data_IF_626217763226
#
_entry.id   IF_626217763226
#
_cell.length_a   1.000
_cell.length_b   1.000
_cell.length_c   1.000
_cell.angle_alpha   90.00
_cell.angle_beta   90.00
_cell.angle_gamma   90.00
#
_symmetry.space_group_name_H-M   'P 1'
#
loop_
_entity.id
_entity.type
_entity.pdbx_description
1 polymer ?
#
# COMPACT_ATOMS: atom_id res chain seq x y z
N UNK A 1 6.19 -21.63 30.18
CA UNK A 1 5.96 -22.68 29.11
C UNK A 1 4.46 -21.76 28.23
N UNK A 2 3.37 -21.39 29.26
CA UNK A 2 1.88 -21.07 29.08
C UNK A 2 2.42 -19.89 28.57
N UNK A 3 3.74 -19.05 29.22
CA UNK A 3 3.96 -18.10 28.81
C UNK A 3 4.12 -17.56 27.11
N UNK A 4 4.81 -18.39 26.82
CA UNK A 4 5.50 -18.24 25.24
C UNK A 4 4.53 -18.57 24.24
N UNK A 5 3.02 -19.33 24.39
CA UNK A 5 1.85 -19.56 23.92
C UNK A 5 1.83 -18.48 23.43
N UNK A 6 1.02 -18.40 25.04
CA UNK A 6 0.58 -16.59 25.38
C UNK A 6 0.75 -15.33 23.92
N UNK A 7 2.12 -15.26 23.95
CA UNK A 7 2.78 -14.24 23.62
C UNK A 7 3.00 -14.26 21.77
N UNK A 8 2.63 -15.71 21.60
CA UNK A 8 2.87 -16.34 19.76
C UNK A 8 1.46 -15.70 19.65
N UNK A 9 -0.03 -16.02 20.43
CA UNK A 9 -1.26 -15.90 20.12
C UNK A 9 -1.59 -14.18 20.11
N UNK A 10 -0.82 -13.80 20.87
CA UNK A 10 -0.90 -12.00 21.07
C UNK A 10 -0.47 -11.48 19.69
N UNK A 11 0.98 -12.38 19.19
CA UNK A 11 1.06 -11.35 18.13
C UNK A 11 0.69 -11.34 16.76
N UNK A 12 -0.06 -12.54 16.83
CA UNK A 12 -0.73 -13.46 15.49
C UNK A 12 -1.83 -12.47 15.69
N UNK A 13 -2.49 -12.47 16.83
CA UNK A 13 -3.71 -11.33 16.84
C UNK A 13 -3.16 -10.08 15.98
N UNK A 14 -2.38 -9.32 16.68
CA UNK A 14 -1.61 -8.54 16.14
C UNK A 14 -1.63 -7.89 14.75
N UNK A 15 -0.95 -8.86 14.39
CA UNK A 15 -0.54 -9.66 12.82
C UNK A 15 -1.52 -9.29 11.89
N UNK A 16 -2.54 -9.67 12.52
CA UNK A 16 -4.10 -10.11 11.86
C UNK A 16 -4.66 -8.47 11.76
N UNK A 17 -4.76 -8.11 12.94
CA UNK A 17 -5.47 -6.39 13.25
C UNK A 17 -4.70 -5.43 12.08
N UNK A 18 -3.40 -5.61 11.99
CA UNK A 18 -2.55 -5.19 11.23
C UNK A 18 -2.62 -5.23 9.84
N UNK A 19 -2.59 -6.10 9.84
CA UNK A 19 -3.41 -6.64 7.99
C UNK A 19 -4.45 -6.40 7.66
N UNK A 20 -5.41 -6.55 8.34
CA UNK A 20 -7.25 -5.91 8.08
C UNK A 20 -6.81 -4.19 7.96
N UNK A 21 -5.85 -3.58 8.84
CA UNK A 21 -6.25 -2.28 9.07
C UNK A 21 -5.18 -2.01 7.35
N UNK A 22 -4.37 -2.39 6.97
CA UNK A 22 -3.39 -1.94 5.77
C UNK A 22 -4.70 -2.17 4.43
N UNK A 23 -5.40 -3.43 4.68
CA UNK A 23 -6.11 -3.79 3.46
C UNK A 23 -7.35 -2.74 3.18
N UNK A 24 -7.46 -2.04 4.64
CA UNK A 24 -8.49 -1.01 4.52
C UNK A 24 -8.30 0.05 4.45
N UNK A 25 -6.93 0.38 4.14
CA UNK A 25 -6.04 1.78 3.52
C UNK A 25 -5.87 2.04 2.51
N UNK A 26 -6.93 3.21 2.05
CA UNK A 26 -6.88 2.98 1.03
C UNK A 26 -6.03 4.26 0.01
N UNK A 27 -5.14 3.85 -1.15
CA UNK A 27 -4.32 5.38 -1.38
C UNK A 27 -4.79 5.43 -2.75
N UNK A 28 -4.68 6.96 -2.96
CA UNK A 28 -5.02 7.28 -4.54
C UNK A 28 -4.07 8.05 -5.18
N UNK A 29 -3.42 7.75 -6.09
CA UNK A 29 -2.10 8.39 -6.85
C UNK A 29 -2.51 8.94 -8.29
N UNK A 30 -2.52 10.41 -8.06
CA UNK A 30 -2.60 10.69 -9.44
C UNK A 30 -1.55 11.83 -10.22
N UNK A 31 -0.31 10.89 -10.07
CA UNK A 31 1.01 12.00 -10.37
C UNK A 31 1.11 12.35 -11.74
N UNK A 32 0.22 11.54 -12.60
CA UNK A 32 0.17 12.35 -14.00
C UNK A 32 -1.53 12.89 -14.23
N UNK A 33 -1.44 13.40 -15.21
CA UNK A 33 -2.96 13.77 -15.77
C UNK A 33 -3.31 12.69 -16.51
N UNK A 34 -4.36 12.54 -16.43
CA UNK A 34 -5.74 11.50 -16.51
C UNK A 34 -5.62 10.31 -15.76
N UNK A 35 -4.60 9.70 -15.50
CA UNK A 35 -4.55 8.43 -14.85
C UNK A 35 -4.50 8.73 -13.40
N UNK A 36 -5.26 7.47 -13.12
CA UNK A 36 -5.35 7.76 -11.19
C UNK A 36 -5.18 5.89 -11.03
N UNK A 37 -4.32 5.59 -10.32
CA UNK A 37 -3.83 4.35 -9.57
C UNK A 37 -5.00 4.02 -8.19
N UNK A 38 -5.69 3.22 -7.15
CA UNK A 38 -5.42 2.62 -6.38
C UNK A 38 -5.24 1.73 -5.98
N UNK A 39 -4.46 1.89 -4.70
CA UNK A 39 -3.63 0.67 -3.80
C UNK A 39 -4.11 0.72 -2.77
N UNK A 40 -3.88 -0.56 -1.90
CA UNK A 40 -4.10 -0.03 -0.49
C UNK A 40 -2.81 -0.26 -0.05
N UNK A 41 -2.90 -0.14 1.38
CA UNK A 41 -1.64 -0.33 2.23
C UNK A 41 -1.13 -2.05 2.45
N UNK A 42 -1.52 -2.67 1.71
CA UNK A 42 -0.97 -4.19 1.93
C UNK A 42 -0.24 -4.48 0.31
N UNK A 43 0.03 -3.30 -0.40
CA UNK A 43 0.61 -3.17 -1.49
C UNK A 43 -0.58 -4.46 -2.92
N UNK A 44 -2.05 -3.93 -2.47
CA UNK A 44 -2.95 -4.95 -3.90
C UNK A 44 -3.65 -3.65 -4.22
N UNK A 45 -3.31 -3.98 -5.59
CA UNK A 45 -4.02 -2.71 -6.35
C UNK A 45 -5.13 -2.72 -6.55
N UNK A 46 -6.36 -1.82 -6.44
CA UNK A 46 -7.71 -2.00 -6.42
C UNK A 46 -8.16 -1.67 -7.54
N UNK A 47 -7.68 -0.61 -8.62
CA UNK A 47 -8.17 0.42 -9.54
C UNK A 47 -6.98 0.57 -10.63
N UNK A 48 -7.28 1.17 -11.70
CA UNK A 48 -6.93 1.80 -12.55
C UNK A 48 -7.52 2.69 -13.18
N UNK A 49 -7.62 3.87 -13.59
CA UNK A 49 -8.45 4.71 -14.02
C UNK A 49 -7.89 5.78 -15.21
N UNK A 50 -8.16 5.50 -16.68
CA UNK A 50 -7.29 6.11 -17.74
C UNK A 50 -8.20 6.90 -18.19
N UNK A 51 -8.54 8.26 -18.45
CA UNK A 51 -9.61 8.95 -18.88
C UNK A 51 -9.24 8.76 -20.34
N UNK A 52 -10.87 8.76 -21.16
CA UNK A 52 -11.05 8.39 -22.73
C UNK A 52 -10.07 8.99 -23.88
N UNK A 53 -10.07 10.10 -23.48
CA UNK A 53 -9.54 11.45 -24.58
C UNK A 53 -7.98 10.56 -24.32
N UNK A 54 -6.85 9.87 -23.51
CA UNK A 54 -6.02 9.29 -23.43
C UNK A 54 -6.03 8.40 -24.37
N UNK A 55 -6.91 7.55 -24.88
CA UNK A 55 -7.16 6.03 -25.25
C UNK A 55 -6.79 6.47 -26.92
N UNK A 56 -5.63 6.69 -27.31
CA UNK A 56 -5.48 6.72 -28.71
C UNK A 56 -3.93 6.04 -28.94
N UNK A 57 -4.24 5.30 -30.29
CA UNK A 57 -2.85 5.04 -30.35
C UNK A 57 -1.37 6.45 -30.43
N UNK A 58 -1.84 7.63 -30.44
CA UNK A 58 -0.63 8.69 -30.59
C UNK A 58 -0.48 8.83 -29.16
N UNK A 59 -0.74 8.33 -28.17
CA UNK A 59 -0.90 8.32 -26.43
C UNK A 59 0.12 7.15 -26.39
N UNK A 60 0.09 6.22 -26.81
CA UNK A 60 0.46 4.73 -26.24
C UNK A 60 1.55 5.31 -25.58
N UNK A 61 2.81 5.54 -25.77
CA UNK A 61 3.84 5.84 -25.30
C UNK A 61 3.83 6.73 -23.59
N UNK A 62 3.02 7.69 -23.54
CA UNK A 62 3.24 8.36 -23.51
C UNK A 62 2.01 7.76 -21.72
N UNK A 63 0.75 7.13 -22.15
CA UNK A 63 -0.11 6.27 -20.89
C UNK A 63 1.15 5.69 -20.51
N UNK A 64 1.97 4.65 -21.06
CA UNK A 64 2.70 3.80 -20.93
C UNK A 64 3.69 3.92 -19.62
N UNK A 65 4.21 5.37 -19.62
CA UNK A 65 4.97 5.72 -19.07
C UNK A 65 4.72 6.07 -17.71
N UNK A 66 3.09 6.71 -18.10
CA UNK A 66 2.32 7.77 -17.01
C UNK A 66 2.28 6.59 -15.87
N UNK A 67 1.25 5.54 -16.43
CA UNK A 67 1.01 4.47 -15.37
C UNK A 67 2.13 4.23 -15.10
N UNK A 68 3.02 3.99 -15.59
CA UNK A 68 4.65 3.29 -14.76
C UNK A 68 4.68 3.81 -13.53
N UNK A 69 4.99 5.21 -14.17
CA UNK A 69 5.23 6.45 -12.67
C UNK A 69 4.38 6.69 -11.18
N UNK A 70 3.04 6.01 -11.58
CA UNK A 70 1.94 5.80 -11.06
C UNK A 70 1.89 5.38 -10.09
N UNK A 71 2.03 3.56 -10.98
CA UNK A 71 2.69 2.48 -9.90
C UNK A 71 3.46 2.66 -9.25
N UNK A 72 4.99 2.86 -9.55
CA UNK A 72 5.63 3.37 -8.83
C UNK A 72 5.75 4.04 -7.73
N UNK A 73 5.23 5.44 -7.61
CA UNK A 73 4.90 6.23 -6.56
C UNK A 73 3.43 5.29 -5.79
N UNK A 74 2.71 5.22 -6.03
CA UNK A 74 1.61 3.89 -5.42
C UNK A 74 2.22 2.99 -4.75
N UNK A 75 3.03 2.11 -4.95
CA UNK A 75 4.02 1.06 -4.45
C UNK A 75 4.94 2.07 -3.12
N UNK A 76 5.42 2.79 -3.27
CA UNK A 76 5.94 3.40 -2.25
C UNK A 76 4.80 3.98 -1.29
N UNK A 77 4.03 4.94 -1.71
CA UNK A 77 3.39 5.45 -0.78
C UNK A 77 2.60 4.46 0.23
N UNK A 78 2.51 3.16 -0.49
CA UNK A 78 1.85 1.80 -0.16
C UNK A 78 2.92 1.59 1.20
N UNK A 79 3.78 1.29 0.86
CA UNK A 79 5.26 0.14 1.45
C UNK A 79 5.45 1.84 3.16
N UNK A 80 5.10 3.07 2.71
CA UNK A 80 4.67 4.38 3.54
C UNK A 80 4.24 3.84 4.75
N UNK A 81 2.92 3.90 4.56
CA UNK A 81 1.46 4.15 4.93
C UNK A 81 2.04 2.34 6.08
N UNK A 82 2.36 0.94 5.38
CA UNK A 82 2.57 0.44 6.37
C UNK A 82 3.13 0.40 7.16
N UNK A 83 4.72 1.06 6.99
CA UNK A 83 5.91 1.41 7.45
C UNK A 83 5.19 2.09 9.17
N UNK A 84 4.38 3.12 8.85
CA UNK A 84 3.58 4.33 9.70
C UNK A 84 2.49 3.55 10.59
N UNK A 85 1.95 2.50 10.25
CA UNK A 85 1.20 1.59 10.76
C UNK A 85 1.75 0.50 11.75
N UNK A 86 2.57 -0.03 11.16
CA UNK A 86 3.12 -0.86 12.17
C UNK A 86 4.17 -0.13 13.05
N UNK A 87 4.77 1.32 12.78
CA UNK A 87 5.70 2.13 14.57
C UNK A 87 4.47 2.31 15.18
N UNK A 88 3.30 2.93 14.80
CA UNK A 88 2.35 2.90 15.81
C UNK A 88 1.62 1.46 16.34
N UNK A 89 2.27 0.64 16.00
CA UNK A 89 1.15 -0.14 16.96
C UNK A 89 2.02 -0.80 18.15
N UNK A 90 1.23 -0.99 19.44
CA UNK A 90 1.69 -1.05 20.52
C UNK A 90 2.35 -2.36 20.12
N UNK A 91 3.25 -2.61 20.85
CA UNK A 91 4.33 -4.32 21.04
C UNK A 91 5.17 -4.22 20.18
N UNK A 92 5.06 -3.97 18.78
CA UNK A 92 5.84 -3.46 17.32
C UNK A 92 6.99 -2.94 17.82
N UNK A 93 7.72 -2.84 18.74
CA UNK A 93 9.20 -2.04 19.29
C UNK A 93 10.34 -3.24 18.20
N UNK A 94 10.90 -3.12 17.10
CA UNK A 94 11.49 -3.93 16.92
C UNK A 94 13.26 -3.18 17.05
N UNK A 95 13.88 -3.97 17.70
CA UNK A 95 15.21 -3.37 18.30
C UNK A 95 15.73 -2.78 16.70
N UNK A 96 16.62 -1.78 16.83
CA UNK A 96 17.46 -1.06 15.99
C UNK A 96 16.55 -0.28 14.82
N UNK A 97 15.09 -0.05 15.23
CA UNK A 97 14.01 0.88 14.33
C UNK A 97 13.33 1.93 15.36
N UNK A 98 13.76 1.95 16.27
CA UNK A 98 13.80 2.92 17.17
C UNK A 98 14.48 4.35 17.02
#
# INVERSE_FOLDING_TARGET
MFDQVKKLMEMKKQADILKKELESTIIDVSETRGIKVVINGAQIFQSIEIEEGLLNAGNKNRVQMDLLKNMNTAIKRSQQAAATKMKNMPGFNLPGLS
#
